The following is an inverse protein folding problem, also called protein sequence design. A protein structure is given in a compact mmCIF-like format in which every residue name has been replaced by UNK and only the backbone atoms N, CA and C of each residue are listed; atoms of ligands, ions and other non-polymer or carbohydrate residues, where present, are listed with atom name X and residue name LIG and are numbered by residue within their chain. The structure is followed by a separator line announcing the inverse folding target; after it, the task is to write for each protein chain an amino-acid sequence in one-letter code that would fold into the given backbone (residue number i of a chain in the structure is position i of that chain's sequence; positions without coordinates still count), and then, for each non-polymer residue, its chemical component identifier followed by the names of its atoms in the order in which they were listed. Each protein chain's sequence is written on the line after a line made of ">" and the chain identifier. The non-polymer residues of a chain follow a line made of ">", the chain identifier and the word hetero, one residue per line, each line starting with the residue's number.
data_IF_830546793224
#
_entry.id   IF_830546793224
#
_cell.length_a   1.000
_cell.length_b   1.000
_cell.length_c   1.000
_cell.angle_alpha   90.00
_cell.angle_beta   90.00
_cell.angle_gamma   90.00
#
_symmetry.space_group_name_H-M   'P 1'
#
loop_
_entity.id
_entity.type
_entity.pdbx_description
1 polymer ?
#
# COMPACT_ATOMS: atom_id res chain seq x y z
N UNK A 1 -13.27 -4.46 -17.19
CA UNK A 1 -13.70 -3.69 -16.11
C UNK A 1 -14.77 -3.87 -15.15
N UNK A 2 -15.87 -3.87 -15.54
CA UNK A 2 -17.31 -4.44 -15.19
C UNK A 2 -16.89 -5.65 -14.14
N UNK A 3 -16.69 -7.06 -14.67
CA UNK A 3 -16.64 -8.01 -13.90
C UNK A 3 -15.63 -7.60 -12.76
N UNK A 4 -14.47 -6.76 -12.98
CA UNK A 4 -13.60 -6.60 -11.41
C UNK A 4 -14.38 -6.09 -10.55
N UNK A 5 -14.82 -5.07 -10.94
CA UNK A 5 -15.89 -4.33 -9.90
C UNK A 5 -16.65 -5.03 -9.14
N UNK A 6 -17.39 -6.04 -10.27
CA UNK A 6 -17.89 -7.41 -9.36
C UNK A 6 -17.00 -7.92 -8.33
N UNK A 7 -16.42 -8.55 -8.52
CA UNK A 7 -15.18 -9.47 -8.21
C UNK A 7 -14.74 -8.46 -6.77
N UNK A 8 -14.45 -7.27 -6.41
CA UNK A 8 -14.12 -6.48 -5.41
C UNK A 8 -15.63 -6.48 -4.64
N UNK A 9 -17.05 -5.93 -5.22
CA UNK A 9 -17.97 -6.42 -4.15
C UNK A 9 -18.35 -7.29 -3.87
N UNK A 10 -18.21 -8.42 -4.51
CA UNK A 10 -18.40 -9.79 -3.79
C UNK A 10 -17.02 -10.14 -2.79
N UNK A 11 -16.18 -10.06 -2.82
CA UNK A 11 -15.13 -9.97 -1.75
C UNK A 11 -15.32 -9.06 -0.97
N UNK A 12 -16.24 -8.02 -0.87
CA UNK A 12 -15.82 -7.05 -0.03
C UNK A 12 -17.50 -7.11 0.64
N UNK A 13 -18.45 -7.91 0.16
CA UNK A 13 -19.59 -8.15 1.20
C UNK A 13 -19.28 -9.89 1.67
N UNK A 14 -18.38 -11.12 1.03
CA UNK A 14 -18.53 -12.12 1.25
C UNK A 14 -17.18 -12.51 1.83
N UNK A 15 -16.14 -11.81 2.09
CA UNK A 15 -14.78 -11.62 2.47
C UNK A 15 -13.80 -12.18 1.80
N UNK A 16 -12.50 -11.92 2.26
CA UNK A 16 -11.27 -12.15 0.97
C UNK A 16 -11.38 -14.12 0.67
N UNK A 17 -11.88 -14.83 1.45
CA UNK A 17 -11.91 -15.91 0.94
C UNK A 17 -12.64 -16.17 -0.24
N UNK A 18 -13.46 -15.72 -0.19
CA UNK A 18 -14.79 -16.36 -1.62
C UNK A 18 -13.81 -16.07 -2.95
N UNK A 19 -12.85 -15.34 -2.84
CA UNK A 19 -12.27 -16.05 -4.57
C UNK A 19 -11.68 -17.19 -4.73
N UNK A 20 -11.22 -18.11 -2.94
CA UNK A 20 -10.63 -19.00 -2.99
C UNK A 20 -11.52 -20.16 -2.71
N UNK A 21 -12.77 -19.65 -2.74
CA UNK A 21 -14.07 -21.21 -2.39
C UNK A 21 -14.22 -21.79 -3.78
N UNK A 22 -14.04 -23.34 -3.80
CA UNK A 22 -15.04 -24.11 -4.66
C UNK A 22 -16.61 -23.80 -4.62
N UNK A 23 -16.38 -23.07 -5.57
CA UNK A 23 -18.17 -22.82 -6.14
C UNK A 23 -18.25 -23.69 -7.38
N UNK A 24 -18.83 -25.06 -6.83
CA UNK A 24 -19.49 -26.28 -6.80
C UNK A 24 -20.89 -25.51 -7.82
N UNK A 25 -20.48 -25.36 -9.05
CA UNK A 25 -21.95 -24.71 -9.94
C UNK A 25 -22.14 -26.43 -10.51
N UNK A 26 -23.55 -26.66 -9.73
CA UNK A 26 -24.16 -28.49 -10.34
C UNK A 26 -24.11 -27.60 -11.75
N UNK A 27 -23.51 -28.92 -12.39
CA UNK A 27 -23.39 -28.97 -14.07
C UNK A 27 -22.52 -28.65 -14.98
N UNK A 28 -21.55 -28.51 -14.59
CA UNK A 28 -20.28 -28.03 -15.75
C UNK A 28 -19.45 -28.93 -15.48
N UNK A 29 -19.27 -29.67 -16.77
CA UNK A 29 -18.03 -30.37 -16.98
C UNK A 29 -16.38 -29.44 -16.96
N UNK A 30 -17.02 -28.23 -17.71
CA UNK A 30 -15.82 -27.16 -17.41
C UNK A 30 -15.69 -25.92 -16.77
N UNK A 31 -16.02 -26.49 -15.09
CA UNK A 31 -15.86 -26.03 -14.46
C UNK A 31 -14.20 -25.09 -14.43
N UNK A 32 -14.21 -23.87 -14.20
CA UNK A 32 -12.74 -23.34 -13.86
C UNK A 32 -12.39 -23.06 -12.30
N UNK A 33 -10.98 -24.17 -12.09
CA UNK A 33 -10.47 -24.40 -10.81
C UNK A 33 -10.26 -23.11 -10.17
N UNK A 34 -10.34 -23.38 -8.93
CA UNK A 34 -10.03 -21.89 -8.52
C UNK A 34 -9.07 -21.22 -8.49
N UNK A 35 -7.46 -22.20 -8.49
CA UNK A 35 -6.60 -21.95 -9.09
C UNK A 35 -6.49 -20.54 -10.62
N UNK A 36 -7.20 -21.24 -11.19
CA UNK A 36 -7.04 -20.58 -12.40
C UNK A 36 -8.37 -19.17 -12.94
N UNK A 37 -9.56 -19.15 -11.66
CA UNK A 37 -9.94 -18.12 -11.62
C UNK A 37 -9.51 -17.20 -10.38
N UNK A 38 -8.36 -17.53 -9.63
CA UNK A 38 -7.52 -16.38 -8.78
C UNK A 38 -6.93 -15.49 -9.56
N UNK A 39 -6.06 -16.69 -10.83
CA UNK A 39 -4.77 -15.81 -11.40
C UNK A 39 -5.53 -15.10 -12.71
N UNK A 40 -6.73 -15.19 -13.04
CA UNK A 40 -7.93 -14.52 -14.04
C UNK A 40 -7.95 -13.46 -13.42
N UNK A 41 -8.65 -13.61 -12.26
CA UNK A 41 -8.87 -12.07 -11.64
C UNK A 41 -7.46 -10.97 -11.55
N UNK A 42 -6.64 -11.87 -10.78
CA UNK A 42 -5.75 -10.99 -10.18
C UNK A 42 -4.86 -9.99 -12.20
N UNK A 43 -4.37 -11.33 -12.99
CA UNK A 43 -4.12 -10.64 -14.31
C UNK A 43 -5.04 -9.52 -14.76
N UNK A 44 -6.42 -10.23 -15.52
CA UNK A 44 -7.18 -8.71 -15.72
C UNK A 44 -6.99 -8.04 -14.87
N UNK A 45 -7.32 -7.82 -13.39
CA UNK A 45 -6.89 -6.85 -12.44
C UNK A 45 -5.89 -5.85 -12.85
N UNK A 46 -4.46 -6.62 -13.20
CA UNK A 46 -3.67 -5.76 -13.35
C UNK A 46 -3.21 -4.99 -15.12
N UNK A 47 -4.30 -5.34 -15.90
CA UNK A 47 -3.95 -5.37 -17.29
C UNK A 47 -4.66 -4.00 -17.21
N UNK A 48 -5.71 -3.79 -16.68
CA UNK A 48 -6.51 -2.29 -16.11
C UNK A 48 -6.17 -1.50 -15.58
N UNK A 49 -5.12 -1.84 -14.30
CA UNK A 49 -4.38 -1.69 -13.69
C UNK A 49 -3.44 -0.54 -14.39
N UNK A 50 -3.18 -1.32 -15.24
CA UNK A 50 -1.42 -0.67 -15.93
C UNK A 50 -2.61 0.30 -17.42
N UNK A 51 -3.76 -0.45 -17.38
CA UNK A 51 -4.31 1.23 -18.26
C UNK A 51 -4.65 2.30 -17.77
N UNK A 52 -5.48 2.29 -17.05
CA UNK A 52 -6.09 3.11 -16.18
C UNK A 52 -4.79 4.12 -15.23
N UNK A 53 -3.87 3.54 -14.89
CA UNK A 53 -2.17 4.52 -14.21
C UNK A 53 -1.87 5.24 -16.33
N UNK A 54 -1.18 4.17 -16.78
CA UNK A 54 -1.30 5.32 -17.92
C UNK A 54 -2.25 6.49 -18.63
N UNK A 55 -3.39 6.01 -18.81
CA UNK A 55 -4.59 6.97 -18.80
C UNK A 55 -4.56 7.94 -18.17
N UNK A 56 -4.42 7.95 -16.74
CA UNK A 56 -4.12 9.00 -15.67
C UNK A 56 -2.81 9.76 -16.02
N UNK A 57 -1.83 9.28 -16.21
CA UNK A 57 -0.59 9.47 -16.15
C UNK A 57 -0.77 10.42 -17.28
N UNK A 58 -1.23 10.25 -18.29
CA UNK A 58 -1.30 11.34 -19.76
C UNK A 58 -2.03 12.16 -19.66
N UNK A 59 -3.22 11.90 -19.35
CA UNK A 59 -4.23 12.90 -18.86
C UNK A 59 -3.61 13.83 -17.95
N UNK A 60 -3.20 13.80 -16.88
CA UNK A 60 -2.42 14.38 -15.92
C UNK A 60 -1.27 15.46 -16.27
N UNK A 61 -0.22 14.49 -16.70
CA UNK A 61 1.26 15.54 -16.98
C UNK A 61 1.43 15.57 -18.56
N UNK A 62 0.98 15.30 -19.17
CA UNK A 62 1.90 14.82 -20.94
C UNK A 62 0.01 15.86 -21.76
N UNK A 63 -1.05 15.88 -21.19
CA UNK A 63 -1.82 16.74 -22.18
C UNK A 63 -1.74 18.28 -21.63
N UNK A 64 -1.11 19.04 -22.53
CA UNK A 64 -1.44 20.47 -22.18
C UNK A 64 -3.04 20.75 -22.45
N UNK A 65 -3.33 21.18 -21.31
CA UNK A 65 -5.02 21.67 -21.51
C UNK A 65 -6.20 21.04 -22.17
N UNK A 66 -6.32 19.38 -22.05
CA UNK A 66 -7.12 18.32 -23.02
C UNK A 66 -8.34 19.55 -22.60
N UNK A 67 -9.59 19.34 -23.28
CA UNK A 67 -10.74 19.17 -23.22
C UNK A 67 -11.68 18.07 -22.44
N UNK A 68 -10.64 17.48 -21.32
CA UNK A 68 -11.18 16.01 -20.71
C UNK A 68 -11.70 16.81 -19.76
N UNK A 69 -13.06 16.28 -19.58
CA UNK A 69 -14.10 16.89 -18.40
C UNK A 69 -13.52 16.14 -17.08
N UNK A 70 -13.47 16.89 -16.06
CA UNK A 70 -12.66 16.93 -14.93
C UNK A 70 -13.67 15.28 -14.81
N UNK A 71 -14.94 14.96 -14.79
CA UNK A 71 -15.89 13.77 -14.61
C UNK A 71 -15.14 13.03 -15.50
N UNK A 72 -14.60 12.43 -16.49
CA UNK A 72 -14.09 11.47 -16.77
C UNK A 72 -12.60 11.05 -16.33
N UNK A 73 -11.60 12.08 -15.38
CA UNK A 73 -10.45 11.64 -15.15
C UNK A 73 -10.94 11.26 -13.44
N UNK A 74 -12.25 11.60 -12.70
CA UNK A 74 -12.60 11.05 -11.77
C UNK A 74 -12.94 9.77 -11.79
N UNK A 75 -13.81 9.76 -12.49
CA UNK A 75 -14.51 8.43 -13.26
C UNK A 75 -12.86 7.03 -13.26
N UNK A 76 -12.29 7.40 -14.08
CA UNK A 76 -10.94 7.00 -13.69
C UNK A 76 -9.89 6.16 -12.35
N UNK A 77 -10.45 7.92 -11.75
CA UNK A 77 -9.58 7.71 -10.43
C UNK A 77 -10.76 6.48 -9.52
N UNK A 78 -12.05 6.57 -9.36
CA UNK A 78 -12.42 5.86 -8.87
C UNK A 78 -12.50 4.11 -9.03
N UNK A 79 -12.79 3.84 -10.77
CA UNK A 79 -12.33 2.56 -11.10
C UNK A 79 -10.80 2.16 -10.94
N UNK A 80 -9.75 2.84 -10.35
CA UNK A 80 -8.71 2.69 -10.33
C UNK A 80 -8.81 2.13 -8.92
N UNK A 81 -9.18 3.26 -7.84
CA UNK A 81 -9.33 2.68 -6.61
C UNK A 81 -10.02 1.42 -5.69
N UNK A 82 -11.14 0.75 -6.79
CA UNK A 82 -12.18 -0.22 -6.73
C UNK A 82 -10.38 -1.18 -7.28
N UNK A 83 -9.97 -1.10 -8.15
CA UNK A 83 -8.86 -2.08 -8.65
C UNK A 83 -8.20 -2.16 -7.15
N UNK A 84 -7.54 -0.97 -7.08
CA UNK A 84 -6.35 -1.02 -5.98
C UNK A 84 -7.01 -1.91 -4.35
N UNK A 85 -8.18 -2.20 -4.18
CA UNK A 85 -8.81 -2.40 -2.98
C UNK A 85 -9.45 -3.77 -3.42
N UNK A 86 -9.34 -4.08 -4.58
CA UNK A 86 -9.47 -5.51 -5.83
C UNK A 86 -8.19 -6.25 -5.06
N UNK A 87 -6.80 -5.86 -5.36
CA UNK A 87 -5.61 -6.12 -5.16
C UNK A 87 -5.26 -6.40 -4.20
N UNK A 88 -5.49 -5.48 -2.95
CA UNK A 88 -5.54 -5.39 -1.52
C UNK A 88 -5.93 -6.80 -1.01
N UNK A 89 -7.25 -6.92 -1.41
CA UNK A 89 -8.22 -7.88 -1.09
C UNK A 89 -7.45 -9.19 -1.09
N UNK A 90 -6.99 -9.56 -2.44
CA UNK A 90 -5.64 -10.67 -2.90
C UNK A 90 -4.81 -10.80 -2.24
N UNK A 91 -3.93 -9.58 -1.74
CA UNK A 91 -2.54 -9.39 -0.93
C UNK A 91 -3.21 -10.68 0.34
N UNK A 92 -4.05 -9.76 0.75
CA UNK A 92 -5.03 -10.30 2.32
C UNK A 92 -4.77 -11.65 2.29
N UNK A 93 -5.73 -12.27 1.21
CA UNK A 93 -6.03 -13.79 0.93
C UNK A 93 -4.38 -14.51 1.02
N UNK A 94 -3.72 -14.32 -0.11
CA UNK A 94 -2.22 -14.88 -0.25
C UNK A 94 -1.93 -14.90 1.20
N UNK A 95 -2.06 -14.05 1.95
CA UNK A 95 -1.06 -13.71 3.69
C UNK A 95 -1.54 -14.71 4.45
N UNK A 96 -3.08 -14.81 4.33
CA UNK A 96 -3.64 -15.73 5.26
C UNK A 96 -3.67 -16.86 4.72
N UNK A 97 -3.23 -17.10 3.21
CA UNK A 97 -3.13 -18.73 3.09
C UNK A 97 -1.91 -19.08 3.40
N UNK A 98 -0.88 -18.38 3.82
CA UNK A 98 0.15 -18.54 4.07
C UNK A 98 0.56 -18.59 5.42
N UNK A 99 0.04 -18.17 6.11
CA UNK A 99 0.23 -17.64 7.72
C UNK A 99 0.01 -19.02 8.63
N UNK A 100 -0.64 -20.25 7.97
CA UNK A 100 -1.20 -21.83 8.58
C UNK A 100 -1.85 -21.84 10.10
N UNK A 101 -1.87 -20.55 10.25
CA UNK A 101 -3.07 -19.61 11.29
C UNK A 101 -4.44 -20.23 10.64
N UNK A 102 -5.12 -21.44 10.79
CA UNK A 102 -6.48 -21.80 9.74
C UNK A 102 -6.72 -23.18 9.95
N UNK A 103 -8.73 -23.07 10.06
CA UNK A 103 -8.69 -25.00 9.63
C UNK A 103 -8.11 -24.98 7.76
N UNK A 104 -7.97 -26.37 7.55
CA UNK A 104 -7.30 -26.44 6.46
C UNK A 104 -8.22 -26.09 5.17
N UNK A 105 -7.98 -24.98 4.98
CA UNK A 105 -9.10 -24.31 3.51
C UNK A 105 -7.79 -24.11 2.61
N UNK A 106 -7.47 -25.27 2.00
CA UNK A 106 -6.66 -25.55 1.19
C UNK A 106 -7.38 -25.71 -0.12
N UNK A 107 -7.52 -24.20 -0.87
CA UNK A 107 -8.09 -24.66 -2.52
C UNK A 107 -7.16 -24.08 -3.23
N UNK A 108 -5.63 -23.32 -3.27
CA UNK A 108 -4.97 -23.02 -3.83
C UNK A 108 -4.04 -23.16 -3.69
N UNK A 109 -3.19 -24.20 -4.82
CA UNK A 109 -2.00 -24.32 -4.42
C UNK A 109 -0.48 -23.72 -4.70
N UNK A 110 0.47 -24.53 -3.88
CA UNK A 110 1.13 -23.50 -3.96
C UNK A 110 2.06 -22.88 -5.23
N UNK A 111 2.10 -23.24 -6.34
CA UNK A 111 2.87 -22.71 -7.93
C UNK A 111 1.31 -21.87 -8.23
N UNK A 112 0.13 -21.69 -7.72
CA UNK A 112 -0.75 -20.47 -8.32
C UNK A 112 -0.49 -19.66 -7.18
N UNK A 113 0.08 -19.85 -5.95
CA UNK A 113 0.65 -18.84 -4.83
C UNK A 113 1.83 -18.15 -5.44
N UNK A 114 3.04 -19.12 -5.47
CA UNK A 114 3.74 -18.26 -6.72
C UNK A 114 3.66 -17.25 -7.82
N UNK A 115 2.51 -18.04 -8.59
CA UNK A 115 2.48 -16.99 -9.49
C UNK A 115 1.27 -15.47 -9.81
N UNK A 116 0.58 -16.03 -8.35
CA UNK A 116 0.37 -14.72 -7.44
C UNK A 116 1.31 -14.02 -7.24
N UNK A 117 2.15 -13.90 -6.35
CA UNK A 117 3.26 -13.19 -6.18
C UNK A 117 4.23 -12.76 -6.71
N UNK A 118 3.98 -13.38 -8.13
CA UNK A 118 5.08 -12.77 -9.48
C UNK A 118 3.99 -11.44 -9.97
N UNK A 119 2.66 -11.93 -10.12
CA UNK A 119 1.53 -11.13 -10.41
C UNK A 119 1.22 -9.88 -10.07
N UNK A 120 1.67 -9.49 -8.36
CA UNK A 120 1.58 -8.54 -7.62
C UNK A 120 2.72 -7.91 -7.52
N UNK A 121 3.93 -8.48 -7.80
CA UNK A 121 5.32 -7.58 -8.52
C UNK A 121 4.95 -7.06 -9.32
N UNK A 122 4.72 -7.35 -10.25
CA UNK A 122 4.42 -6.70 -11.53
C UNK A 122 3.65 -5.75 -11.58
N UNK A 123 2.33 -5.87 -10.72
CA UNK A 123 1.45 -4.61 -10.24
C UNK A 123 2.11 -3.40 -9.73
N UNK A 124 2.79 -3.96 -8.43
CA UNK A 124 3.36 -3.06 -7.89
C UNK A 124 4.50 -2.24 -8.39
N UNK A 125 5.41 -2.94 -9.25
CA UNK A 125 6.23 -2.07 -9.86
C UNK A 125 5.52 -1.32 -10.85
N UNK A 126 4.46 -1.10 -11.92
CA UNK A 126 3.90 -0.33 -12.47
C UNK A 126 2.96 0.73 -11.56
N UNK A 127 2.84 0.83 -9.63
CA UNK A 127 2.40 1.41 -9.74
C UNK A 127 3.50 2.04 -8.83
N UNK A 128 4.79 1.80 -8.91
CA UNK A 128 5.64 2.64 -8.66
C UNK A 128 6.72 3.37 -9.85
N UNK A 129 6.26 3.07 -11.05
CA UNK A 129 6.69 3.88 -12.21
C UNK A 129 5.36 4.66 -12.37
N UNK A 130 4.08 4.99 -11.70
CA UNK A 130 3.19 5.78 -11.80
C UNK A 130 3.67 7.08 -10.97
N UNK A 131 3.72 6.15 -9.45
CA UNK A 131 4.80 7.61 -8.66
C UNK A 131 5.93 7.75 -9.30
N UNK A 132 6.85 7.53 -9.72
CA UNK A 132 7.64 7.86 -10.02
C UNK A 132 7.79 8.73 -11.41
N UNK A 133 6.79 8.44 -12.07
CA UNK A 133 6.14 10.06 -12.94
C UNK A 133 5.75 11.22 -12.12
N UNK A 134 4.99 11.07 -11.33
CA UNK A 134 4.56 12.17 -10.55
C UNK A 134 5.67 12.62 -9.63
N UNK A 135 6.58 11.86 -9.50
CA UNK A 135 7.83 12.76 -9.06
C UNK A 135 8.88 13.72 -10.38
N UNK A 136 8.95 13.12 -11.28
CA UNK A 136 9.58 13.48 -12.02
C UNK A 136 8.98 14.96 -12.52
N UNK A 137 7.29 14.91 -12.68
CA UNK A 137 6.31 15.79 -13.21
C UNK A 137 6.15 17.10 -11.74
N UNK A 138 6.49 16.93 -10.38
CA UNK A 138 6.85 17.39 -8.97
C UNK A 138 5.20 17.62 -8.61
N UNK A 139 4.51 16.46 -8.91
CA UNK A 139 3.01 16.07 -8.42
C UNK A 139 3.11 15.13 -7.26
N UNK A 140 2.65 16.27 -6.51
CA UNK A 140 3.15 15.26 -5.04
C UNK A 140 1.69 15.62 -3.99
N UNK A 141 0.24 16.30 -4.63
CA UNK A 141 -0.88 16.22 -4.24
C UNK A 141 -1.75 15.63 -5.07
N UNK A 142 -2.79 14.96 -4.59
CA UNK A 142 -4.07 13.77 -5.06
C UNK A 142 -4.44 12.70 -4.22
N UNK A 143 -5.53 12.32 -5.16
CA UNK A 143 -6.02 10.69 -3.98
C UNK A 143 -5.65 9.83 -4.44
N UNK A 144 -5.79 9.73 -6.00
CA UNK A 144 -4.88 8.23 -6.79
C UNK A 144 -3.60 8.18 -6.62
N UNK A 145 -2.84 9.22 -6.00
CA UNK A 145 -1.60 9.18 -5.92
C UNK A 145 -1.27 8.51 -4.28
N UNK A 146 -2.24 9.43 -2.92
CA UNK A 146 -2.47 8.62 -1.84
C UNK A 146 -2.98 6.95 -2.03
N UNK A 147 -3.64 7.00 -3.08
CA UNK A 147 -4.35 5.35 -3.30
C UNK A 147 -3.32 4.79 -3.64
N UNK A 148 -2.14 5.05 -4.41
CA UNK A 148 -1.46 4.63 -5.10
C UNK A 148 0.01 4.12 -4.31
N UNK A 149 0.13 5.17 -3.30
CA UNK A 149 0.84 4.72 -1.69
C UNK A 149 0.58 3.84 -1.19
N UNK A 150 -1.09 3.57 -0.80
CA UNK A 150 -1.56 2.61 0.30
C UNK A 150 -0.87 1.56 -0.54
N UNK A 151 -2.21 0.91 -1.75
CA UNK A 151 -1.69 -0.43 -2.03
C UNK A 151 0.20 -0.82 -2.25
N UNK A 152 0.97 0.43 -2.20
CA UNK A 152 2.38 -0.12 -2.20
C UNK A 152 2.55 -0.66 -1.10
N UNK A 153 2.24 0.27 0.08
CA UNK A 153 2.11 0.10 1.41
C UNK A 153 2.01 -0.96 2.30
N UNK A 154 0.39 -1.79 1.54
CA UNK A 154 0.25 -2.93 1.85
C UNK A 154 0.78 -4.22 1.20
N UNK A 155 0.93 -3.81 0.07
CA UNK A 155 1.85 -5.39 -0.10
C UNK A 155 3.10 -5.14 0.41
N UNK A 156 4.13 -4.15 0.81
CA UNK A 156 5.18 -4.51 1.19
C UNK A 156 4.89 -4.70 2.86
N UNK A 157 4.04 -4.44 3.08
CA UNK A 157 3.66 -5.11 4.52
C UNK A 157 3.90 -6.74 4.62
N UNK A 158 3.67 -7.06 3.65
CA UNK A 158 3.80 -9.02 3.32
C UNK A 158 5.42 -9.32 3.14
N UNK A 159 5.36 -7.97 1.93
CA UNK A 159 6.82 -8.29 1.37
C UNK A 159 8.44 -7.29 1.42
N UNK A 160 8.57 -6.92 2.39
CA UNK A 160 9.20 -5.64 2.63
C UNK A 160 10.29 -5.29 1.96
N UNK A 161 10.93 -6.50 1.53
CA UNK A 161 12.08 -6.30 0.40
C UNK A 161 11.88 -6.24 -1.30
N UNK A 162 10.22 -6.45 -1.31
CA UNK A 162 9.97 -6.71 -2.93
C UNK A 162 10.24 -5.04 -3.61
N UNK A 163 10.74 -5.42 -5.07
CA UNK A 163 11.04 -3.78 -5.59
C UNK A 163 11.66 -2.73 -5.02
N UNK A 164 13.04 -3.39 -4.23
CA UNK A 164 13.73 -2.80 -3.48
C UNK A 164 14.99 -1.35 -3.84
N UNK A 165 15.20 -1.85 -4.75
CA UNK A 165 15.87 -0.39 -5.65
C UNK A 165 14.81 0.65 -5.90
N UNK A 166 13.51 0.50 -6.51
CA UNK A 166 12.96 1.38 -6.99
C UNK A 166 12.02 1.59 -5.60
N UNK A 167 11.51 1.33 -4.73
CA UNK A 167 11.22 1.82 -3.47
C UNK A 167 11.98 2.88 -2.71
N UNK A 168 13.33 2.11 -2.48
CA UNK A 168 14.59 2.86 -1.77
C UNK A 168 14.54 4.14 -2.50
N UNK A 169 14.42 4.58 -3.97
CA UNK A 169 14.54 5.35 -4.57
C UNK A 169 13.92 6.53 -4.75
N UNK A 170 12.56 5.83 -4.31
CA UNK A 170 10.99 7.10 -4.34
C UNK A 170 10.42 6.69 -3.09
N UNK A 171 11.33 6.82 -1.73
CA UNK A 171 10.47 6.58 -0.49
C UNK A 171 10.28 8.17 0.21
N UNK A 172 11.50 8.45 0.22
CA UNK A 172 11.79 10.16 -0.03
C UNK A 172 10.10 11.19 -0.51
N UNK A 173 9.98 10.90 -1.83
CA UNK A 173 8.89 11.21 -2.51
C UNK A 173 7.63 10.59 -2.00
N UNK A 174 7.33 9.26 -1.72
CA UNK A 174 6.44 8.34 -0.83
C UNK A 174 5.97 9.56 0.20
N UNK A 175 6.75 9.84 1.32
CA UNK A 175 6.56 9.90 2.02
C UNK A 175 6.33 11.78 2.08
N UNK A 176 6.65 12.17 0.97
CA UNK A 176 5.97 13.76 0.92
C UNK A 176 4.88 14.10 0.41
N UNK A 177 4.04 12.88 -0.36
CA UNK A 177 2.70 12.66 -0.90
C UNK A 177 1.33 12.63 0.20
N UNK A 178 0.63 14.20 -0.78
CA UNK A 178 -0.39 14.31 0.34
C UNK A 178 -2.02 14.07 -0.22
N UNK A 179 -2.90 13.80 0.39
CA UNK A 179 -4.43 13.37 -0.19
C UNK A 179 -4.64 14.72 -0.64
N UNK A 180 -5.56 14.41 -1.21
CA UNK A 180 -6.25 16.07 -1.88
C UNK A 180 -6.70 17.36 -0.71
N UNK A 181 -7.40 16.62 0.48
CA UNK A 181 -7.65 17.57 1.18
C UNK A 181 -6.67 17.80 2.43
N UNK A 182 -5.38 16.69 2.38
CA UNK A 182 -4.65 16.76 3.41
C UNK A 182 -4.01 17.67 3.57
N UNK A 183 -3.37 18.52 4.60
CA UNK A 183 -2.77 19.77 5.19
C UNK A 183 -1.50 19.71 5.03
N UNK A 184 -0.75 18.25 5.29
CA UNK A 184 0.34 17.69 5.62
C UNK A 184 0.87 16.33 5.12
N UNK A 185 1.37 15.70 4.42
CA UNK A 185 1.47 14.12 4.48
C UNK A 185 1.41 13.71 6.06
N UNK A 186 0.14 12.69 5.86
CA UNK A 186 0.19 11.92 6.78
C UNK A 186 -0.33 10.74 6.77
N UNK A 187 -0.97 10.54 6.05
CA UNK A 187 -1.56 9.40 5.43
C UNK A 187 -0.77 8.21 4.59
N UNK A 188 0.17 8.58 3.77
CA UNK A 188 1.35 8.18 2.81
C UNK A 188 2.44 7.80 4.26
N UNK A 189 2.61 8.80 5.21
CA UNK A 189 3.56 7.86 6.00
C UNK A 189 2.69 7.07 6.56
N UNK A 190 1.92 6.97 7.45
CA UNK A 190 0.98 6.06 8.05
C UNK A 190 0.59 4.73 7.06
N UNK A 191 0.35 4.48 5.78
CA UNK A 191 0.32 3.65 5.34
C UNK A 191 1.74 2.74 5.19
N UNK A 192 2.97 3.30 5.45
CA UNK A 192 4.32 2.78 5.17
C UNK A 192 4.95 2.18 6.45
N UNK A 193 4.08 2.57 7.58
CA UNK A 193 4.47 2.10 8.91
C UNK A 193 4.62 0.67 8.75
N UNK A 194 3.74 -0.16 8.66
CA UNK A 194 4.11 -1.98 8.50
C UNK A 194 5.21 -2.33 8.02
N UNK A 195 5.59 -1.59 6.90
CA UNK A 195 7.18 -1.97 6.27
C UNK A 195 8.26 -1.38 7.00
N UNK A 196 7.56 -0.24 7.33
CA UNK A 196 8.94 0.56 8.26
C UNK A 196 9.81 -0.15 9.31
N UNK A 197 8.10 -0.59 9.99
CA UNK A 197 8.28 -1.48 11.34
C UNK A 197 9.39 -2.62 10.93
N UNK A 198 9.28 -3.22 10.08
CA UNK A 198 10.06 -4.71 10.02
C UNK A 198 11.55 -4.11 9.12
N UNK A 199 11.26 -3.46 8.39
CA UNK A 199 12.86 -2.86 7.90
C UNK A 199 14.03 -2.07 8.30
N UNK A 200 13.43 -1.63 9.44
CA UNK A 200 14.30 -0.89 10.09
C UNK A 200 14.73 -2.00 11.88
N UNK A 201 14.28 -3.01 11.80
CA UNK A 201 15.02 -4.12 12.68
C UNK A 201 16.49 -4.29 12.24
N UNK A 202 17.10 -4.19 10.86
CA UNK A 202 18.00 -4.07 10.33
C UNK A 202 18.93 -2.87 10.77
N UNK A 203 20.38 -2.75 10.45
CA UNK A 203 21.31 -1.64 10.61
C UNK A 203 20.75 -0.59 9.20
N UNK A 204 20.72 -1.68 7.98
CA UNK A 204 20.94 -1.37 6.46
C UNK A 204 19.40 -0.07 6.26
N UNK A 205 17.98 -0.72 6.92
CA UNK A 205 16.89 -0.13 6.71
C UNK A 205 16.77 1.18 7.48
N UNK A 206 17.24 0.83 8.71
CA UNK A 206 17.56 2.25 9.70
C UNK A 206 18.52 2.91 8.96
N UNK A 207 19.59 2.86 8.13
CA UNK A 207 20.77 4.11 7.43
C UNK A 207 19.26 4.55 6.59
N UNK A 208 18.66 3.92 5.92
CA UNK A 208 17.30 4.59 4.60
C UNK A 208 17.10 5.38 5.11
N UNK A 209 16.34 5.10 6.08
CA UNK A 209 15.13 6.33 6.73
C UNK A 209 15.77 7.58 7.42
N UNK A 210 17.12 7.30 7.56
CA UNK A 210 17.54 8.46 8.74
C UNK A 210 18.49 9.31 7.46
N UNK A 211 18.78 8.56 6.28
CA UNK A 211 19.36 9.35 5.40
C UNK A 211 18.77 10.42 4.44
N UNK A 212 17.08 10.49 4.60
CA UNK A 212 16.63 11.69 4.00
C UNK A 212 15.62 11.81 5.16
N UNK A 213 15.83 11.35 6.49
CA UNK A 213 15.08 12.17 7.70
C UNK A 213 13.74 11.87 7.58
N UNK A 214 13.50 10.54 7.25
CA UNK A 214 11.62 9.69 7.27
C UNK A 214 11.76 9.49 8.88
N UNK A 215 12.61 9.78 9.59
CA UNK A 215 11.81 9.38 11.18
C UNK A 215 11.34 10.75 11.94
N UNK A 216 11.58 11.67 11.00
CA UNK A 216 10.81 13.13 11.62
C UNK A 216 9.77 12.77 11.04
N UNK A 217 9.30 12.07 9.88
CA UNK A 217 7.99 12.21 9.42
C UNK A 217 7.50 11.12 9.82
N UNK A 218 7.81 10.00 10.64
CA UNK A 218 7.34 8.86 11.38
C UNK A 218 6.79 9.56 12.93
N UNK A 219 7.58 10.46 13.31
CA UNK A 219 7.78 11.07 14.68
C UNK A 219 6.21 12.59 14.32
N UNK A 220 6.31 12.93 13.07
CA UNK A 220 5.15 13.96 13.54
C UNK A 220 3.64 13.27 12.63
N UNK A 221 3.97 11.95 12.17
CA UNK A 221 2.79 10.96 12.24
C UNK A 221 2.51 10.43 13.31
N UNK A 222 3.07 10.06 14.22
CA UNK A 222 2.59 9.52 15.51
C UNK A 222 2.30 10.49 16.81
N UNK A 223 2.41 11.77 16.38
CA UNK A 223 1.97 13.00 17.40
C UNK A 223 0.85 13.14 17.10
N UNK A 224 0.50 13.36 15.54
CA UNK A 224 -0.47 13.44 14.55
C UNK A 224 -2.35 12.72 15.25
N UNK A 225 -1.11 11.64 15.14
CA UNK A 225 -2.09 10.42 15.91
C UNK A 225 -2.65 10.29 17.34
N UNK A 226 -1.68 10.89 18.18
CA UNK A 226 -2.00 11.36 19.54
C UNK A 226 -3.29 11.72 19.84
N UNK A 227 -3.50 13.19 18.96
CA UNK A 227 -4.37 14.82 18.85
C UNK A 227 -5.54 14.32 18.02
N UNK A 228 -5.53 13.43 16.96
CA UNK A 228 -6.83 12.95 17.17
C UNK A 228 -8.03 11.93 17.57
N UNK A 229 -8.09 12.22 18.82
CA UNK A 229 -8.93 11.02 19.67
C UNK A 229 -9.25 10.07 19.62
N UNK A 230 -8.97 8.73 20.06
CA UNK A 230 -8.46 7.31 19.78
C UNK A 230 -9.78 6.74 19.42
N UNK A 231 -10.68 7.16 18.96
CA UNK A 231 -11.82 6.64 18.49
C UNK A 231 -12.05 6.36 16.95
N UNK A 232 -11.04 7.28 15.84
CA UNK A 232 -11.16 6.59 14.56
C UNK A 232 -9.35 5.93 14.39
N UNK A 233 -8.90 5.78 15.42
CA UNK A 233 -7.15 5.50 14.90
C UNK A 233 -6.94 4.40 15.49
N UNK A 234 -6.63 3.32 14.26
CA UNK A 234 -6.31 1.83 14.75
C UNK A 234 -4.95 2.20 15.75
N UNK A 235 -4.89 1.23 16.80
CA UNK A 235 -3.70 1.26 17.60
C UNK A 235 -2.59 0.55 17.24
N UNK A 236 -2.64 -0.52 16.22
CA UNK A 236 -1.77 -0.76 15.55
C UNK A 236 -0.94 -0.09 14.58
N UNK A 237 -1.47 1.28 13.69
CA UNK A 237 -0.78 2.48 13.19
C UNK A 237 0.41 3.01 14.34
N UNK A 238 -0.28 2.95 15.85
CA UNK A 238 0.67 3.53 16.79
C UNK A 238 2.07 2.95 17.24
N UNK A 239 1.57 1.59 17.62
CA UNK A 239 2.41 0.59 18.01
C UNK A 239 3.43 0.15 16.70
N UNK A 240 3.22 0.66 15.60
CA UNK A 240 3.53 0.22 14.34
C UNK A 240 5.03 1.72 14.67
N UNK A 241 4.48 2.72 14.56
CA UNK A 241 5.08 4.13 13.95
C UNK A 241 6.77 3.91 15.94
N UNK A 242 6.27 3.50 16.87
CA UNK A 242 6.43 3.29 18.71
C UNK A 242 7.81 2.08 17.97
N UNK A 243 7.37 1.30 17.13
CA UNK A 243 8.32 0.04 17.01
C UNK A 243 9.64 0.52 15.98
N UNK A 244 9.62 1.47 15.00
CA UNK A 244 10.09 2.02 13.93
C UNK A 244 11.05 2.99 14.90
N UNK A 245 10.48 4.10 15.96
CA UNK A 245 11.01 4.85 16.53
C UNK A 245 12.48 4.06 17.58
N UNK A 246 12.01 2.90 18.00
CA UNK A 246 12.36 2.37 19.01
C UNK A 246 13.58 1.64 18.22
N UNK A 247 13.22 0.97 16.81
CA UNK A 247 14.20 0.14 16.25
C UNK A 247 15.49 1.33 15.61
N UNK A 248 15.19 2.47 15.42
CA UNK A 248 15.95 3.45 15.21
C UNK A 248 17.04 4.07 16.05
N UNK A 249 16.07 4.31 17.21
CA UNK A 249 17.09 4.64 18.43
C UNK A 249 17.77 3.45 19.30
N UNK A 250 17.42 2.04 18.93
CA UNK A 250 18.74 1.00 19.71
C UNK A 250 19.38 0.65 18.45
N UNK A 251 19.46 1.15 17.34
CA UNK A 251 20.47 1.33 16.58
C UNK A 251 21.29 2.52 16.37
N UNK A 252 21.58 2.90 17.45
CA UNK A 252 22.30 4.24 17.51
C UNK A 252 23.62 4.36 17.39
N UNK A 253 24.48 3.10 17.64
CA UNK A 253 25.57 2.85 17.40
C UNK A 253 26.06 3.06 15.99
N UNK A 254 25.27 2.65 14.99
CA UNK A 254 25.53 2.19 13.87
C UNK A 254 25.50 3.56 12.81
N UNK A 255 24.86 4.57 13.31
CA UNK A 255 24.73 6.55 13.25
C UNK A 255 24.29 7.52 14.46
N UNK A 256 24.55 8.13 14.09
CA UNK A 256 24.59 9.34 15.58
C UNK A 256 23.18 10.13 14.48
N UNK A 257 22.09 9.90 15.81
CA UNK A 257 21.40 10.29 15.71
C UNK A 257 21.09 11.87 16.67
N UNK A 258 21.38 12.86 16.50
CA UNK A 258 20.87 14.06 17.37
C UNK A 258 19.89 13.61 18.11
N UNK A 259 19.78 14.68 19.13
CA UNK A 259 18.44 14.75 19.92
C UNK A 259 17.85 16.04 19.52
N UNK A 260 17.06 15.65 18.13
CA UNK A 260 16.69 16.97 17.67
C UNK A 260 15.30 17.38 18.30
N UNK A 261 14.49 18.49 18.20
CA UNK A 261 13.49 19.49 18.87
C UNK A 261 12.19 18.00 19.25
N UNK A 262 12.13 17.50 17.69
CA UNK A 262 11.17 16.81 17.32
C UNK A 262 10.67 15.50 18.78
N UNK A 263 12.13 15.09 18.98
CA UNK A 263 11.85 13.97 20.00
C UNK A 263 10.95 15.04 21.53
N UNK A 264 11.54 15.79 21.55
CA UNK A 264 11.17 16.87 22.20
C UNK A 264 9.07 16.71 22.57
N UNK A 265 8.85 17.15 21.42
CA UNK A 265 7.82 17.35 20.83
C UNK A 265 6.81 15.74 21.30
N UNK A 266 7.57 14.67 21.11
CA UNK A 266 7.15 13.10 21.28
C UNK A 266 7.02 13.15 21.96
N UNK A 267 7.78 13.56 23.25
CA UNK A 267 7.70 12.77 24.22
C UNK A 267 6.30 14.00 25.14
N UNK A 268 6.16 14.96 24.99
CA UNK A 268 5.19 16.17 25.14
C UNK A 268 3.35 15.29 24.76
N UNK A 269 3.91 15.26 23.83
CA UNK A 269 2.37 14.51 22.67
C UNK A 269 2.08 12.89 23.43
N UNK A 270 3.13 12.28 24.09
CA UNK A 270 2.75 11.06 24.95
C UNK A 270 2.19 10.85 26.06
N UNK A 271 3.14 12.10 26.73
CA UNK A 271 2.45 12.01 27.82
C UNK A 271 0.82 13.11 27.75
N UNK A 272 0.18 13.55 27.05
CA UNK A 272 -1.16 13.62 27.07
C UNK A 272 -1.67 12.57 26.09
N UNK A 273 -1.39 11.81 26.01
CA UNK A 273 -2.09 10.77 25.60
C UNK A 273 -2.33 9.76 26.57
N UNK A 274 -1.25 9.39 27.47
CA UNK A 274 -1.53 8.80 28.81
C UNK A 274 -2.10 9.02 29.76
#
# INVERSE_FOLDING_TARGET
>A
LQALLLAECMMSILGENWLSEDHKILDNKNAISVDKFVLLVLQSARVEVAVLLNELAFSKYESSKSSQTDDAIIQKQRNLAILFSLIERIIKMISDASSGEGEPSQTICEKTIMQVITGLNETISLVLDFLQDAKDHGQRKGDDLLAAVRIVGSYLAETPYACQEKTGHLLEFIFSIEGQDESSPFYSVRFMLPMLSQITTTADGCRTLVSFGGYKAVIDCLIKMTEENGMMIDDGSMFLACDTIINIMSNRKNYPIQMEPCFIRLLQALITWA
#
